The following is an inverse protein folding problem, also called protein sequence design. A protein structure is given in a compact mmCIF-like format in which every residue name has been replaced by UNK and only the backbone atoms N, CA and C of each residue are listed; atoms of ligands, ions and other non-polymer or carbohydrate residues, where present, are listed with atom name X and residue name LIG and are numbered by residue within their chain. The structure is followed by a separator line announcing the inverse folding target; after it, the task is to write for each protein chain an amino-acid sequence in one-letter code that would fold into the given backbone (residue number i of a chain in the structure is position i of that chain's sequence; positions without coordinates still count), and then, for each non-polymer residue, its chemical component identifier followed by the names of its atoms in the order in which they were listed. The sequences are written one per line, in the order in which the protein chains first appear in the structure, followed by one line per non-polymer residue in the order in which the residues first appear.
data_IF_376898508366
#
_entry.id   IF_376898508366
#
_cell.length_a   1.000
_cell.length_b   1.000
_cell.length_c   1.000
_cell.angle_alpha   90.00
_cell.angle_beta   90.00
_cell.angle_gamma   90.00
#
_symmetry.space_group_name_H-M   'P 1'
#
loop_
_entity.id
_entity.type
_entity.pdbx_description
1 polymer ?
#
# COMPACT_ATOMS: atom_id res chain seq x y z
N UNK A 1 -5.87 15.65 -17.78
CA UNK A 1 -6.20 14.77 -19.04
C UNK A 1 -7.51 15.27 -19.28
N UNK A 2 -7.61 15.28 -21.13
CA UNK A 2 -8.99 15.43 -22.04
C UNK A 2 -9.77 14.71 -21.70
N UNK A 3 -11.29 14.61 -21.51
CA UNK A 3 -12.46 13.91 -21.23
C UNK A 3 -12.66 12.86 -22.47
N UNK A 4 -12.25 13.25 -23.83
CA UNK A 4 -12.08 11.99 -24.76
C UNK A 4 -11.22 10.97 -24.79
N UNK A 5 -10.18 11.07 -24.03
CA UNK A 5 -8.87 10.15 -23.52
C UNK A 5 -9.82 8.85 -22.57
N UNK A 6 -10.97 9.26 -21.52
CA UNK A 6 -11.72 8.63 -21.20
C UNK A 6 -12.50 7.90 -21.61
N UNK A 7 -13.26 8.29 -22.78
CA UNK A 7 -13.83 7.64 -23.38
C UNK A 7 -13.46 6.55 -24.60
N UNK A 8 -12.58 7.27 -24.93
CA UNK A 8 -11.66 6.09 -25.88
C UNK A 8 -11.24 5.01 -24.77
N UNK A 9 -10.34 5.17 -24.25
CA UNK A 9 -9.83 4.02 -23.02
C UNK A 9 -11.47 2.91 -22.43
N UNK A 10 -12.35 3.55 -21.98
CA UNK A 10 -13.58 2.50 -22.06
C UNK A 10 -14.10 2.25 -23.35
N UNK A 11 -14.55 2.56 -24.28
CA UNK A 11 -15.05 2.05 -25.86
C UNK A 11 -13.65 0.97 -25.91
N UNK A 12 -12.59 1.39 -25.44
CA UNK A 12 -11.46 0.30 -26.51
C UNK A 12 -11.60 -1.27 -24.95
N UNK A 13 -12.10 -0.81 -23.89
CA UNK A 13 -12.15 -1.80 -22.34
C UNK A 13 -12.90 -2.50 -22.92
N UNK A 14 -14.29 -1.86 -23.62
CA UNK A 14 -15.59 -3.02 -23.65
C UNK A 14 -15.19 -3.88 -24.72
N UNK A 15 -14.71 -2.78 -26.00
CA UNK A 15 -14.22 -4.38 -27.13
C UNK A 15 -13.48 -4.97 -26.65
N UNK A 16 -12.26 -4.66 -26.42
CA UNK A 16 -11.56 -6.03 -25.50
C UNK A 16 -12.36 -7.64 -25.17
N UNK A 17 -13.43 -6.62 -24.14
CA UNK A 17 -14.48 -7.53 -23.22
C UNK A 17 -15.09 -8.36 -24.20
N UNK A 18 -15.50 -7.67 -25.23
CA UNK A 18 -16.51 -7.79 -26.03
C UNK A 18 -15.68 -9.21 -27.68
N UNK A 19 -14.43 -9.16 -27.54
CA UNK A 19 -13.36 -9.63 -28.59
C UNK A 19 -12.83 -10.91 -27.85
N UNK A 20 -12.78 -10.95 -26.44
CA UNK A 20 -12.03 -11.91 -26.24
C UNK A 20 -11.56 -11.60 -24.82
N UNK A 21 -11.44 -13.08 -23.65
CA UNK A 21 -11.31 -12.27 -22.11
C UNK A 21 -10.11 -11.63 -21.84
N UNK A 22 -10.01 -10.67 -21.79
CA UNK A 22 -8.61 -9.32 -21.07
C UNK A 22 -8.07 -10.64 -20.09
N UNK A 23 -6.67 -10.07 -20.32
CA UNK A 23 -6.06 -11.07 -19.60
C UNK A 23 -5.77 -9.82 -18.42
N UNK A 24 -4.81 -10.79 -17.49
CA UNK A 24 -4.61 -9.97 -15.77
C UNK A 24 -4.21 -8.84 -16.24
N UNK A 25 -3.47 -8.82 -16.79
CA UNK A 25 -1.90 -7.40 -17.91
C UNK A 25 -3.34 -6.55 -17.92
N UNK A 26 -4.05 -6.64 -19.04
CA UNK A 26 -5.44 -5.71 -19.20
C UNK A 26 -5.96 -5.17 -18.02
N UNK A 27 -6.47 -5.89 -17.28
CA UNK A 27 -7.01 -5.68 -16.10
C UNK A 27 -6.49 -4.62 -15.63
N UNK A 28 -5.58 -4.96 -14.88
CA UNK A 28 -4.36 -4.00 -14.01
C UNK A 28 -3.84 -2.72 -14.65
N UNK A 29 -3.79 -2.81 -16.11
CA UNK A 29 -3.35 -1.44 -16.70
C UNK A 29 -5.08 -0.63 -17.21
N UNK A 30 -6.34 -1.51 -16.94
CA UNK A 30 -6.93 -0.67 -16.98
C UNK A 30 -7.45 -0.13 -15.92
N UNK A 31 -7.17 -0.76 -14.76
CA UNK A 31 -7.55 -0.14 -12.88
C UNK A 31 -6.61 0.94 -13.01
N UNK A 32 -5.41 0.73 -13.34
CA UNK A 32 -4.49 1.92 -12.95
C UNK A 32 -4.79 3.54 -13.95
N UNK A 33 -5.33 3.12 -14.97
CA UNK A 33 -5.97 4.17 -15.83
C UNK A 33 -6.99 4.57 -15.11
N UNK A 34 -7.94 3.53 -14.46
CA UNK A 34 -9.10 4.52 -13.90
C UNK A 34 -8.74 5.21 -12.71
N UNK A 35 -8.13 4.94 -11.92
CA UNK A 35 -7.11 5.47 -10.88
C UNK A 35 -6.75 6.73 -10.83
N UNK A 36 -5.71 6.54 -11.94
CA UNK A 36 -4.94 7.56 -12.47
C UNK A 36 -5.89 8.87 -12.68
N UNK A 37 -7.35 8.84 -13.17
CA UNK A 37 -8.08 9.64 -13.85
C UNK A 37 -9.29 9.69 -12.83
N UNK A 38 -9.52 9.25 -12.06
CA UNK A 38 -10.22 9.82 -10.56
C UNK A 38 -11.42 9.17 -10.43
N UNK A 39 -11.31 7.93 -11.04
CA UNK A 39 -12.94 6.89 -11.15
C UNK A 39 -12.42 5.43 -10.09
N UNK A 40 -12.45 5.85 -9.20
CA UNK A 40 -11.87 5.12 -8.20
C UNK A 40 -12.94 3.80 -7.82
N UNK A 41 -14.44 4.15 -8.07
CA UNK A 41 -15.49 3.38 -8.28
C UNK A 41 -15.41 2.17 -9.74
N UNK A 42 -15.12 2.86 -10.49
CA UNK A 42 -14.61 2.16 -11.96
C UNK A 42 -13.32 0.89 -11.55
N UNK A 43 -12.60 1.51 -11.35
CA UNK A 43 -11.35 0.88 -10.67
C UNK A 43 -11.33 -0.07 -9.96
N UNK A 44 -12.63 0.05 -8.83
CA UNK A 44 -12.95 -0.75 -8.11
C UNK A 44 -13.97 -1.88 -8.43
N UNK A 45 -14.80 -1.57 -9.40
CA UNK A 45 -15.27 -2.45 -9.90
C UNK A 45 -14.42 -3.49 -10.75
N UNK A 46 -13.43 -2.96 -11.62
CA UNK A 46 -12.86 -3.78 -12.20
C UNK A 46 -11.51 -4.51 -11.67
N UNK A 47 -11.09 -4.20 -10.12
CA UNK A 47 -10.39 -4.88 -9.63
C UNK A 47 -11.10 -6.20 -9.06
N UNK A 48 -12.29 -6.16 -8.81
CA UNK A 48 -13.13 -7.00 -8.32
C UNK A 48 -13.85 -8.14 -9.22
N UNK A 49 -13.87 -7.53 -10.81
CA UNK A 49 -13.93 -8.47 -11.43
C UNK A 49 -12.82 -9.38 -12.02
N UNK A 50 -11.66 -8.58 -11.59
CA UNK A 50 -10.44 -9.61 -11.60
C UNK A 50 -10.18 -10.85 -11.07
N UNK A 51 -10.62 -10.19 -9.85
CA UNK A 51 -10.22 -11.72 -8.40
C UNK A 51 -12.20 -12.11 -7.60
N UNK A 52 -12.92 -11.60 -8.88
CA UNK A 52 -14.13 -12.56 -8.59
C UNK A 52 -14.10 -14.23 -8.17
N UNK A 53 -13.16 -14.90 -8.79
CA UNK A 53 -13.15 -16.09 -8.62
C UNK A 53 -12.51 -16.85 -6.89
N UNK A 54 -11.69 -15.33 -6.76
CA UNK A 54 -11.23 -15.87 -5.41
C UNK A 54 -11.86 -15.81 -3.79
N UNK A 55 -13.22 -15.17 -4.26
CA UNK A 55 -14.16 -15.17 -2.97
C UNK A 55 -13.91 -13.60 -2.29
N UNK A 56 -12.30 -12.89 -3.56
CA UNK A 56 -12.19 -11.77 -2.15
C UNK A 56 -12.54 -10.47 -2.82
N UNK A 57 -13.13 -9.77 -2.05
CA UNK A 57 -14.13 -8.40 -2.80
C UNK A 57 -13.32 -7.68 -1.60
N UNK A 58 -12.71 -6.77 -2.82
CA UNK A 58 -12.19 -5.33 -2.32
C UNK A 58 -13.16 -4.42 -1.71
N UNK A 59 -13.59 -3.99 -1.14
CA UNK A 59 -14.28 -2.46 -0.42
C UNK A 59 -13.21 -1.13 -0.38
N UNK A 60 -13.81 -0.15 0.08
CA UNK A 60 -13.49 0.86 0.64
C UNK A 60 -13.60 0.72 1.85
N UNK A 61 -12.18 1.46 2.30
CA UNK A 61 -11.86 1.74 3.93
C UNK A 61 -11.20 0.02 3.68
N UNK A 62 -10.71 -0.61 3.19
CA UNK A 62 -9.88 -2.18 3.36
C UNK A 62 -9.02 -2.41 2.72
N UNK A 63 -7.45 -2.46 3.45
CA UNK A 63 -6.55 -2.93 2.23
C UNK A 63 -6.57 -4.38 1.91
N UNK A 64 -6.04 -4.20 0.46
CA UNK A 64 -6.12 -5.65 -0.39
C UNK A 64 -4.96 -6.56 0.59
N UNK A 65 -4.99 -7.46 0.66
CA UNK A 65 -4.20 -8.42 1.02
C UNK A 65 -2.94 -8.00 1.96
N UNK A 66 -3.51 -8.14 3.34
CA UNK A 66 -2.56 -7.46 4.12
C UNK A 66 -1.76 -8.71 4.91
N UNK A 67 -1.67 -9.57 4.73
CA UNK A 67 -0.91 -10.67 5.07
C UNK A 67 -0.03 -11.19 3.85
N UNK A 68 0.19 -10.59 2.82
CA UNK A 68 1.12 -10.45 1.60
C UNK A 68 1.27 -12.16 1.10
N UNK A 69 -0.28 -12.69 1.31
CA UNK A 69 -1.02 -13.50 0.11
C UNK A 69 -0.88 -13.76 -1.20
N UNK A 70 -0.76 -12.66 -2.01
CA UNK A 70 -1.00 -12.81 -3.44
C UNK A 70 0.27 -12.47 -4.09
N UNK A 71 0.36 -12.49 -4.94
CA UNK A 71 1.39 -11.85 -5.59
C UNK A 71 1.87 -10.60 -5.83
N UNK A 72 2.68 -9.90 -5.67
CA UNK A 72 2.37 -8.41 -5.80
C UNK A 72 2.46 -8.21 -7.23
N UNK A 73 1.93 -7.14 -7.57
CA UNK A 73 1.08 -6.58 -9.02
C UNK A 73 1.58 -5.30 -9.25
N UNK A 74 2.11 -4.66 -8.33
CA UNK A 74 2.65 -3.11 -8.53
C UNK A 74 1.74 -2.36 -9.37
N UNK A 75 0.50 -2.62 -9.08
CA UNK A 75 -0.42 -2.08 -10.01
C UNK A 75 -2.01 -2.08 -9.27
N UNK A 76 -3.40 -1.29 -9.88
CA UNK A 76 -4.18 -1.23 -9.36
C UNK A 76 -4.45 -0.90 -8.03
N UNK A 77 -5.33 -1.76 -7.14
CA UNK A 77 -5.28 -1.88 -5.65
C UNK A 77 -4.19 -2.80 -4.76
N UNK A 78 -3.05 -3.38 -5.32
CA UNK A 78 -2.27 -3.98 -5.19
C UNK A 78 -1.03 -3.49 -4.23
N UNK A 79 -0.38 -4.13 -3.92
CA UNK A 79 0.82 -3.90 -3.13
C UNK A 79 2.08 -2.41 -3.97
N UNK A 80 2.83 -1.94 -3.95
CA UNK A 80 3.50 -1.55 -5.05
C UNK A 80 5.20 -1.59 -4.19
N UNK A 81 5.96 -2.19 -4.53
CA UNK A 81 7.36 -2.24 -3.58
C UNK A 81 8.28 -1.25 -4.14
N UNK A 82 9.00 -0.54 -3.01
CA UNK A 82 10.04 0.70 -3.36
C UNK A 82 10.88 -0.13 -4.01
N UNK A 83 12.33 0.45 -4.17
CA UNK A 83 13.56 0.73 -4.59
C UNK A 83 14.22 1.66 -4.20
N UNK A 84 15.68 1.34 -3.36
CA UNK A 84 16.24 2.30 -2.76
C UNK A 84 17.76 1.53 -3.12
N UNK A 85 18.57 2.29 -2.96
CA UNK A 85 19.80 1.64 -2.81
C UNK A 85 20.49 1.48 -1.16
N UNK A 86 21.15 0.62 -0.91
CA UNK A 86 21.37 -0.50 0.28
C UNK A 86 19.99 -0.87 0.93
N UNK A 87 18.75 -1.12 0.17
CA UNK A 87 17.67 -1.84 0.85
C UNK A 87 17.47 -3.02 -0.13
N UNK A 88 17.38 -3.83 0.26
CA UNK A 88 16.44 -5.16 -0.32
C UNK A 88 15.13 -5.38 0.31
N UNK A 89 14.39 -5.48 -0.31
CA UNK A 89 12.63 -5.60 0.12
C UNK A 89 12.67 -7.25 -0.25
N UNK A 90 11.64 -7.71 0.34
CA UNK A 90 11.29 -9.33 0.07
C UNK A 90 10.50 -9.79 0.41
N UNK A 91 9.44 -10.57 0.12
CA UNK A 91 8.31 -11.62 1.21
C UNK A 91 8.94 -13.18 1.75
N UNK A 92 9.05 -12.79 3.30
CA UNK A 92 9.66 -13.83 3.84
C UNK A 92 8.67 -14.94 4.68
N UNK A 93 8.88 -15.81 4.08
CA UNK A 93 7.92 -17.23 4.80
C UNK A 93 7.86 -17.43 6.44
N UNK A 94 9.53 -17.41 6.34
CA UNK A 94 10.19 -17.92 7.76
C UNK A 94 9.55 -17.43 9.10
N UNK A 95 9.79 -15.53 8.68
CA UNK A 95 9.66 -14.95 10.35
C UNK A 95 8.22 -13.78 9.50
N UNK A 96 7.05 -14.23 10.18
CA UNK A 96 5.93 -13.88 9.91
C UNK A 96 4.91 -13.88 10.85
N UNK A 97 3.74 -12.99 11.41
CA UNK A 97 2.21 -12.96 12.29
C UNK A 97 1.60 -13.92 12.25
N UNK A 98 1.30 -13.76 10.49
CA UNK A 98 -0.17 -14.58 10.01
C UNK A 98 -0.03 -15.33 8.74
N UNK A 99 -0.28 -15.65 8.21
CA UNK A 99 -0.74 -16.27 6.87
C UNK A 99 0.60 -17.00 6.35
N UNK A 100 0.90 -16.93 4.81
CA UNK A 100 2.38 -17.55 4.55
C UNK A 100 3.56 -16.67 4.59
N UNK A 101 3.29 -15.03 4.39
CA UNK A 101 4.32 -14.36 4.38
C UNK A 101 4.13 -12.98 5.51
N UNK A 102 5.55 -12.45 5.75
CA UNK A 102 5.24 -10.90 6.26
C UNK A 102 6.52 -10.35 4.88
N UNK A 103 6.23 -9.15 4.84
CA UNK A 103 7.07 -8.38 4.15
C UNK A 103 7.88 -7.70 4.86
N UNK A 104 9.37 -8.18 4.23
CA UNK A 104 10.84 -8.05 4.75
C UNK A 104 11.56 -6.63 4.62
N UNK A 105 12.25 -6.24 5.11
CA UNK A 105 13.23 -5.42 4.74
C UNK A 105 14.27 -5.28 5.16
N UNK A 106 15.46 -5.41 4.58
CA UNK A 106 16.83 -5.18 5.09
C UNK A 106 17.37 -4.10 4.43
N UNK A 107 18.66 -3.48 5.94
CA UNK A 107 19.06 -2.12 5.46
C UNK A 107 20.39 -2.78 5.81
N UNK A 108 21.67 -2.28 4.62
CA UNK A 108 22.94 -2.65 4.66
C UNK A 108 23.84 -1.47 5.55
N UNK A 109 23.48 -0.43 5.92
CA UNK A 109 24.55 0.33 6.48
C UNK A 109 24.68 1.42 5.37
N UNK A 110 24.53 1.39 4.22
CA UNK A 110 25.09 1.89 3.33
C UNK A 110 24.76 3.49 2.99
N UNK A 111 23.59 3.15 2.80
CA UNK A 111 22.44 4.63 2.73
C UNK A 111 21.33 5.19 3.74
N UNK A 112 20.98 6.23 3.65
CA UNK A 112 20.10 7.06 4.31
C UNK A 112 18.61 7.49 3.57
N UNK A 113 17.77 6.17 3.19
CA UNK A 113 16.83 6.42 1.88
C UNK A 113 15.60 6.99 2.89
N UNK A 114 14.73 7.64 2.00
CA UNK A 114 13.57 7.68 2.32
C UNK A 114 12.84 7.15 1.39
N UNK A 115 12.04 6.07 1.76
CA UNK A 115 11.62 5.25 1.04
C UNK A 115 10.13 4.58 1.36
N UNK A 116 9.02 4.66 0.81
CA UNK A 116 7.96 3.95 0.94
C UNK A 116 8.35 2.17 0.49
N UNK A 117 8.60 1.34 1.67
CA UNK A 117 9.06 -0.07 1.42
C UNK A 117 7.57 -0.77 0.46
N UNK A 118 6.85 -0.64 0.91
CA UNK A 118 5.80 -1.08 0.23
C UNK A 118 4.75 -0.04 0.47
N UNK A 119 3.69 0.14 -0.47
CA UNK A 119 2.16 1.11 -0.71
C UNK A 119 1.23 0.60 -1.47
N UNK A 120 0.03 1.16 -1.18
CA UNK A 120 -1.16 0.70 -1.35
C UNK A 120 -1.94 1.82 -1.53
N UNK A 121 -2.98 2.40 -3.12
CA UNK A 121 -4.07 3.44 -3.13
C UNK A 121 -4.89 1.85 -2.15
N UNK A 122 -6.00 2.69 -1.37
CA UNK A 122 -7.01 2.06 -0.79
C UNK A 122 -7.68 3.34 -1.01
N UNK A 123 -9.47 2.90 -1.24
CA UNK A 123 -10.60 3.70 -1.79
C UNK A 123 -11.22 3.64 -0.22
N UNK A 124 -11.52 5.11 -0.39
CA UNK A 124 -12.29 5.70 1.13
C UNK A 124 -13.18 6.35 0.75
N UNK A 125 -14.28 6.75 1.91
CA UNK A 125 -15.69 7.18 1.89
C UNK A 125 -15.05 8.76 2.32
N UNK A 126 -15.32 9.82 1.79
CA UNK A 126 -14.79 11.63 2.35
C UNK A 126 -15.38 11.77 3.81
N UNK A 127 -15.18 12.14 5.18
CA UNK A 127 -15.87 12.07 6.40
C UNK A 127 -16.01 11.06 7.07
N UNK A 128 -15.83 9.87 6.45
CA UNK A 128 -15.31 8.87 7.55
C UNK A 128 -14.25 8.51 8.42
N UNK A 129 -14.17 8.06 9.00
CA UNK A 129 -13.43 8.15 10.60
C UNK A 129 -12.95 6.43 9.79
N UNK A 130 -11.40 6.50 10.09
CA UNK A 130 -11.16 5.04 9.99
C UNK A 130 -9.82 4.38 10.69
N UNK A 131 -9.55 3.43 11.20
CA UNK A 131 -8.07 2.77 11.81
C UNK A 131 -7.61 1.73 11.28
N UNK A 132 -6.43 2.12 10.93
CA UNK A 132 -5.38 1.26 10.30
C UNK A 132 -4.75 0.39 11.39
N UNK A 133 -4.19 -0.60 11.22
CA UNK A 133 -3.45 -1.97 12.04
C UNK A 133 -2.85 -2.18 11.52
N UNK A 134 -1.37 -2.81 12.04
CA UNK A 134 -0.65 -3.51 11.56
C UNK A 134 0.34 -4.24 12.71
N UNK A 135 1.56 -5.12 12.24
CA UNK A 135 2.44 -5.47 13.16
C UNK A 135 3.87 -4.76 12.05
N UNK A 136 4.69 -4.37 13.19
CA UNK A 136 6.07 -4.11 12.96
C UNK A 136 6.63 -5.19 14.00
N UNK A 137 8.00 -5.95 13.49
CA UNK A 137 8.99 -6.14 14.23
C UNK A 137 10.39 -5.51 13.16
N UNK A 138 11.30 -5.75 14.84
CA UNK A 138 12.59 -4.92 14.03
C UNK A 138 13.42 -5.84 14.68
N UNK A 139 14.79 -5.99 14.16
CA UNK A 139 16.39 -6.56 14.42
C UNK A 139 17.68 -5.47 14.17
N UNK A 140 18.14 -4.87 15.11
CA UNK A 140 19.18 -3.99 14.90
C UNK A 140 19.07 -2.47 14.06
N UNK A 141 17.80 -2.26 13.93
CA UNK A 141 17.89 -0.39 13.56
C UNK A 141 17.98 0.21 14.11
N UNK A 142 19.34 0.85 12.89
CA UNK A 142 20.59 1.82 14.17
C UNK A 142 19.89 3.15 13.84
N UNK A 143 18.95 3.50 13.24
CA UNK A 143 19.04 5.05 13.23
C UNK A 143 17.72 5.32 14.23
N UNK A 144 17.60 6.58 14.20
CA UNK A 144 16.24 7.29 15.48
C UNK A 144 14.73 7.61 14.24
N UNK A 145 15.68 7.06 12.84
CA UNK A 145 13.99 7.14 12.24
C UNK A 145 14.04 5.59 11.21
N UNK A 146 13.09 4.67 11.86
CA UNK A 146 13.05 3.45 12.27
C UNK A 146 11.90 3.49 10.93
N UNK A 147 10.80 1.88 11.04
CA UNK A 147 9.80 1.74 10.27
C UNK A 147 8.23 1.96 10.78
N UNK A 148 7.83 2.83 10.18
CA UNK A 148 6.41 3.43 10.44
C UNK A 148 5.18 2.78 9.39
N UNK A 149 4.23 3.12 9.84
CA UNK A 149 2.62 3.01 8.99
C UNK A 149 2.35 4.20 8.96
N UNK A 150 1.80 5.05 7.38
CA UNK A 150 1.84 6.03 7.19
C UNK A 150 0.38 6.32 6.28
N UNK A 151 -0.29 7.36 6.31
CA UNK A 151 -1.61 7.43 5.43
C UNK A 151 -1.02 8.56 4.95
N UNK A 152 -1.75 9.10 3.86
CA UNK A 152 -2.11 10.33 2.84
C UNK A 152 -3.15 10.32 2.24
N UNK A 153 -3.33 11.61 1.82
CA UNK A 153 -4.57 11.72 0.87
C UNK A 153 -3.55 11.75 -0.81
N UNK A 154 -4.77 10.59 -1.62
CA UNK A 154 -3.90 10.23 -2.56
C UNK A 154 -3.91 11.92 -4.00
N UNK A 155 -5.46 11.96 -4.45
CA UNK A 155 -5.83 12.70 -5.24
C UNK A 155 -6.42 14.00 -4.25
N UNK A 156 -6.01 14.25 -3.12
CA UNK A 156 -6.54 15.38 -2.24
C UNK A 156 -5.48 15.85 -1.27
N UNK A 157 -5.49 16.99 -0.90
CA UNK A 157 -5.08 17.83 0.31
C UNK A 157 -5.38 17.15 1.77
N UNK A 158 -4.75 17.52 3.19
CA UNK A 158 -5.40 17.55 4.60
C UNK A 158 -5.18 16.65 4.91
N UNK A 159 -5.04 15.58 4.44
CA UNK A 159 -4.36 14.23 4.82
C UNK A 159 -3.52 13.30 5.21
N UNK A 160 -2.38 13.94 5.77
CA UNK A 160 -0.96 13.56 6.13
C UNK A 160 -0.73 12.75 7.97
N UNK A 161 -1.32 11.13 8.10
CA UNK A 161 -0.69 11.03 9.17
C UNK A 161 -0.01 9.69 9.83
N UNK A 162 0.61 9.09 10.75
CA UNK A 162 1.58 8.12 11.00
C UNK A 162 1.93 7.71 12.38
N UNK A 163 2.52 6.13 12.09
CA UNK A 163 2.49 5.99 13.65
C UNK A 163 3.94 7.02 13.69
N UNK A 164 4.05 6.07 15.26
CA UNK A 164 5.48 6.29 15.18
C UNK A 164 6.59 5.45 15.18
N UNK A 165 7.65 5.99 14.70
CA UNK A 165 8.98 4.85 14.15
C UNK A 165 9.37 3.91 15.16
N UNK A 166 9.08 2.39 14.79
CA UNK A 166 9.90 1.42 15.49
C UNK A 166 11.39 0.90 15.53
N UNK A 167 12.14 1.77 16.24
CA UNK A 167 13.65 1.33 16.26
C UNK A 167 14.43 0.32 17.00
N UNK A 168 15.13 -0.26 16.56
CA UNK A 168 16.09 -1.14 17.27
C UNK A 168 15.85 -2.25 17.31
N UNK A 169 15.70 -3.00 18.28
CA UNK A 169 15.30 -4.91 18.19
C UNK A 169 13.98 -4.47 19.22
N UNK A 170 13.03 -5.35 18.30
CA UNK A 170 11.82 -5.32 19.04
C UNK A 170 10.73 -6.43 18.51
N UNK A 171 9.87 -6.99 19.34
CA UNK A 171 9.38 -8.24 19.06
C UNK A 171 8.10 -7.25 18.09
N UNK A 172 7.20 -8.46 17.64
CA UNK A 172 5.75 -8.09 16.99
C UNK A 172 5.32 -6.84 17.41
N UNK A 173 5.27 -5.52 17.49
CA UNK A 173 4.30 -4.16 18.03
C UNK A 173 3.15 -4.32 16.80
N UNK A 174 2.09 -4.03 17.54
CA UNK A 174 0.73 -3.80 16.72
C UNK A 174 1.41 -2.29 17.18
N UNK A 175 1.24 -1.71 15.64
CA UNK A 175 0.82 -0.40 15.69
C UNK A 175 -0.65 0.26 15.05
N UNK A 176 -1.14 1.22 15.09
CA UNK A 176 -2.26 2.00 15.04
C UNK A 176 -2.62 3.17 14.82
N UNK A 177 -3.36 3.23 13.28
CA UNK A 177 -3.50 4.75 13.23
C UNK A 177 -4.88 5.21 13.00
N UNK A 178 -5.28 6.16 13.88
CA UNK A 178 -6.45 6.32 13.12
C UNK A 178 -6.38 7.79 12.50
N UNK A 179 -7.42 8.12 11.79
CA UNK A 179 -7.72 9.19 10.41
C UNK A 179 -8.74 9.49 10.09
N UNK A 180 -9.37 10.54 9.97
CA UNK A 180 -10.58 11.00 9.21
C UNK A 180 -10.17 11.53 7.98
N UNK A 181 -10.83 10.77 6.69
CA UNK A 181 -10.89 11.07 5.59
C UNK A 181 -11.53 12.61 5.05
N UNK A 182 -10.53 13.63 4.58
CA UNK A 182 -11.33 14.74 4.35
C UNK A 182 -12.12 14.81 3.27
N UNK A 183 -13.08 16.08 3.52
CA UNK A 183 -13.66 16.20 2.25
C UNK A 183 -13.29 16.32 0.56
N UNK A 184 -13.76 15.44 -0.27
CA UNK A 184 -12.98 15.47 -1.92
C UNK A 184 -12.42 14.51 -1.63
N UNK A 185 -11.64 13.82 -0.86
CA UNK A 185 -11.03 12.64 -1.05
C UNK A 185 -11.98 11.03 -1.21
N UNK A 186 -10.95 10.55 -1.94
CA UNK A 186 -11.87 9.18 -2.56
C UNK A 186 -11.07 8.02 -2.37
N UNK A 187 -9.79 8.17 -2.51
CA UNK A 187 -8.83 7.53 -2.13
C UNK A 187 -7.42 8.17 -1.15
N UNK A 188 -6.49 7.31 -0.15
CA UNK A 188 -5.77 7.61 0.26
C UNK A 188 -4.30 6.67 -0.34
N UNK A 189 -3.39 6.94 -0.39
CA UNK A 189 -1.98 5.89 -0.32
C UNK A 189 -1.47 5.84 1.44
N UNK A 190 -1.93 4.31 1.74
CA UNK A 190 -1.19 3.45 2.78
C UNK A 190 0.35 3.28 2.47
N UNK A 191 0.85 3.53 3.59
CA UNK A 191 2.66 2.78 2.92
C UNK A 191 3.12 2.15 4.28
N UNK A 192 4.16 1.33 4.08
CA UNK A 192 5.00 1.31 4.82
C UNK A 192 6.19 2.08 4.87
N UNK A 193 6.74 2.89 5.41
CA UNK A 193 7.70 3.77 5.45
C UNK A 193 8.56 3.72 6.62
N UNK A 194 9.85 4.71 5.79
CA UNK A 194 11.06 5.42 6.38
C UNK A 194 11.60 6.30 5.98
N UNK A 195 11.46 7.01 6.70
CA UNK A 195 11.96 8.78 6.22
C UNK A 195 13.48 9.09 6.50
N UNK A 196 14.01 9.70 5.63
CA UNK A 196 15.35 9.86 5.99
C UNK A 196 15.64 10.44 7.36
N UNK A 197 16.69 10.10 8.30
CA UNK A 197 17.03 10.71 9.50
C UNK A 197 17.98 12.19 9.01
N UNK A 198 17.78 13.23 9.72
CA UNK A 198 18.48 14.51 9.59
C UNK A 198 19.84 14.22 10.90
N UNK A 199 19.91 13.49 11.69
CA UNK A 199 20.97 13.10 12.74
C UNK A 199 22.50 12.70 11.87
N UNK A 200 23.46 13.00 12.41
CA UNK A 200 24.86 12.61 11.91
C UNK A 200 24.95 11.34 11.75
N UNK A 201 24.60 9.96 12.92
CA UNK A 201 24.58 9.04 11.95
C UNK A 201 23.29 8.08 11.84
N UNK A 202 22.65 8.85 9.95
CA UNK A 202 21.78 8.35 9.30
C UNK A 202 22.20 7.16 8.59
N UNK A 203 22.81 6.37 8.64
CA UNK A 203 22.70 5.09 7.57
C UNK A 203 22.15 4.03 8.23
N UNK A 204 21.61 3.99 7.86
CA UNK A 204 20.12 3.19 8.53
C UNK A 204 20.91 1.40 8.31
N UNK A 205 21.21 0.67 9.00
CA UNK A 205 21.23 -0.92 9.12
C UNK A 205 20.42 -1.88 9.70
N UNK A 206 19.90 -3.04 9.56
CA UNK A 206 19.44 -3.77 10.47
C UNK A 206 18.06 -4.60 9.49
N UNK A 207 16.96 -5.65 10.25
CA UNK A 207 15.89 -6.01 9.22
C UNK A 207 14.66 -5.44 10.34
N UNK A 208 13.60 -5.85 9.38
CA UNK A 208 12.53 -5.33 9.63
C UNK A 208 11.27 -6.21 8.79
N UNK A 209 10.39 -6.59 9.73
CA UNK A 209 9.20 -7.67 9.21
C UNK A 209 8.16 -6.72 9.43
N UNK A 210 6.85 -6.69 8.76
CA UNK A 210 5.59 -6.13 8.38
C UNK A 210 4.60 -6.41 7.91
N UNK A 211 3.43 -7.11 8.99
CA UNK A 211 2.34 -8.41 8.75
C UNK A 211 1.12 -8.07 9.37
N UNK A 212 -0.25 -8.82 9.02
CA UNK A 212 -1.38 -8.29 9.54
C UNK A 212 -2.19 -6.88 9.56
N UNK A 213 -1.80 -6.38 8.14
CA UNK A 213 -2.36 -5.27 7.68
C UNK A 213 -3.55 -5.39 7.72
N UNK A 214 -4.22 -4.34 8.28
CA UNK A 214 -6.29 -4.24 7.91
C UNK A 214 -6.37 -2.65 8.20
N UNK A 215 -7.18 -2.34 7.69
CA UNK A 215 -8.11 -1.29 7.77
C UNK A 215 -9.51 -1.16 8.19
N UNK A 216 -10.29 -0.42 8.85
CA UNK A 216 -11.74 -0.74 9.17
C UNK A 216 -11.83 1.04 9.39
N UNK A 217 -13.22 0.65 8.93
CA UNK A 217 -14.16 1.95 9.59
C UNK A 217 -14.33 1.77 10.64
N UNK A 218 -14.63 2.79 11.61
CA UNK A 218 -15.23 3.22 12.84
C UNK A 218 -16.09 3.91 12.69
N UNK A 219 -17.15 3.32 13.71
CA UNK A 219 -18.32 3.96 13.97
C UNK A 219 -19.00 5.40 14.44
#
# INVERSE_FOLDING_TARGET
MRAGQRDAAGRAWEKLARLGAPTKGDYLKYCDFLITNGNETGALAIWNQLYSRSNAELKPGRIWDGNFGQPVTNKGFGWRIGQAPGVRIFLDGDIKMAGQYSLSASFDGSSNPDISLASQIVPVEAGHRYEVSGYVKTSRITTDNGIFLQVQGYDCSGLQAGTQPVTGTSFWQKQILDFTVPSGCKAIMFSIRRAASTSLDNRISGDVWVDSLKMAEQG
#
